data_IF_426675610764
#
_entry.id   IF_426675610764
#
_cell.length_a   1.000
_cell.length_b   1.000
_cell.length_c   1.000
_cell.angle_alpha   90.00
_cell.angle_beta   90.00
_cell.angle_gamma   90.00
#
_symmetry.space_group_name_H-M   'P 1'
#
loop_
_entity.id
_entity.type
_entity.pdbx_description
1 polymer ?
#
# COMPACT_ATOMS: atom_id res chain seq x y z
N UNK A 1 -0.22 16.93 -7.15
CA UNK A 1 0.01 16.86 -8.23
C UNK A 1 0.83 15.68 -8.52
N UNK A 2 0.91 14.50 -9.88
CA UNK A 2 1.00 13.27 -9.53
C UNK A 2 2.41 13.87 -11.10
N UNK A 3 3.16 12.03 -10.77
CA UNK A 3 4.41 12.34 -12.06
C UNK A 3 4.16 11.22 -13.14
N UNK A 4 2.66 11.50 -13.58
CA UNK A 4 2.21 10.26 -14.69
C UNK A 4 3.00 11.42 -16.20
N UNK A 5 2.90 12.56 -16.30
CA UNK A 5 3.04 13.36 -17.32
C UNK A 5 4.85 12.95 -17.84
N UNK A 6 5.90 13.05 -16.34
CA UNK A 6 7.18 13.09 -16.11
C UNK A 6 7.80 11.52 -17.23
N UNK A 7 7.05 10.87 -16.66
CA UNK A 7 7.15 9.20 -16.30
C UNK A 7 6.70 8.66 -18.02
N UNK A 8 5.66 9.14 -18.83
CA UNK A 8 5.50 9.49 -19.59
C UNK A 8 6.70 9.69 -20.72
N UNK A 9 6.96 11.34 -20.76
CA UNK A 9 8.18 11.87 -21.51
C UNK A 9 9.12 11.36 -21.30
N UNK A 10 9.59 10.79 -19.78
CA UNK A 10 10.73 9.88 -19.65
C UNK A 10 11.24 8.50 -20.91
N UNK A 11 9.81 7.72 -20.93
CA UNK A 11 9.71 6.30 -22.07
C UNK A 11 9.64 6.82 -23.31
N UNK A 12 9.07 8.62 -23.19
CA UNK A 12 9.41 8.93 -25.49
C UNK A 12 8.16 8.76 -25.14
N UNK A 13 6.75 8.28 -24.55
CA UNK A 13 5.44 8.11 -24.73
C UNK A 13 4.97 9.42 -25.37
N UNK A 14 4.07 9.29 -26.29
CA UNK A 14 2.89 9.86 -26.49
C UNK A 14 1.44 9.99 -25.48
N UNK A 15 0.86 11.01 -25.25
CA UNK A 15 -0.70 10.99 -24.53
C UNK A 15 -1.43 9.56 -25.01
N UNK A 16 -1.48 9.40 -26.67
CA UNK A 16 -2.43 8.55 -27.92
C UNK A 16 -1.36 6.99 -26.97
N UNK A 17 -0.59 6.91 -27.31
CA UNK A 17 0.32 5.85 -27.03
C UNK A 17 -0.44 5.33 -25.55
N UNK A 18 -0.39 5.46 -24.33
CA UNK A 18 -0.65 5.24 -23.34
C UNK A 18 -1.77 5.16 -22.72
N UNK A 19 -2.89 6.18 -23.39
CA UNK A 19 -4.25 5.72 -23.39
C UNK A 19 -4.45 4.92 -23.74
N UNK A 20 -4.35 4.49 -25.00
CA UNK A 20 -4.28 2.74 -25.84
C UNK A 20 -3.98 1.75 -25.15
N UNK A 21 -2.98 1.69 -24.66
CA UNK A 21 -2.36 0.96 -23.64
C UNK A 21 -3.57 0.38 -22.19
N UNK A 22 -3.71 1.68 -22.25
CA UNK A 22 -4.86 1.55 -21.02
C UNK A 22 -5.96 1.51 -20.87
N UNK A 23 -6.40 1.50 -22.47
CA UNK A 23 -7.97 1.82 -22.67
C UNK A 23 -8.91 2.17 -22.25
N UNK A 24 -8.47 3.75 -22.40
CA UNK A 24 -9.28 4.97 -21.68
C UNK A 24 -8.93 6.21 -23.05
N UNK A 25 -9.53 7.49 -23.18
CA UNK A 25 -9.31 7.92 -24.29
C UNK A 25 -8.10 9.44 -23.78
N UNK A 26 -8.05 10.02 -24.78
CA UNK A 26 -6.35 10.21 -24.47
C UNK A 26 -6.83 11.89 -24.10
N UNK A 27 -8.02 12.49 -23.48
CA UNK A 27 -8.97 13.66 -22.81
C UNK A 27 -8.76 12.62 -21.22
N UNK A 28 -9.27 11.72 -20.87
CA UNK A 28 -8.90 10.89 -19.74
C UNK A 28 -7.46 11.02 -19.09
N UNK A 29 -6.56 10.49 -20.16
CA UNK A 29 -5.08 10.84 -19.79
C UNK A 29 -4.63 12.48 -19.51
N UNK A 30 -5.10 12.99 -20.01
CA UNK A 30 -4.56 14.59 -20.56
C UNK A 30 -5.05 15.02 -19.03
N UNK A 31 -6.67 14.91 -18.39
CA UNK A 31 -7.12 15.00 -17.22
C UNK A 31 -5.67 14.42 -15.97
N UNK A 32 -5.87 13.50 -16.41
CA UNK A 32 -5.35 12.90 -15.33
C UNK A 32 -3.17 13.34 -14.83
N UNK A 33 -2.94 13.93 -16.03
CA UNK A 33 -1.68 14.44 -15.79
C UNK A 33 -1.68 16.06 -15.23
N UNK A 34 -2.92 16.91 -15.43
CA UNK A 34 -3.06 17.77 -15.28
C UNK A 34 -3.90 17.63 -13.83
N UNK A 35 -4.05 16.47 -13.26
CA UNK A 35 -4.74 16.59 -11.77
C UNK A 35 -6.14 17.06 -12.23
N UNK A 36 -6.89 16.93 -12.89
CA UNK A 36 -8.32 17.53 -12.91
C UNK A 36 -9.00 16.43 -12.88
N UNK A 37 -8.84 15.36 -12.53
CA UNK A 37 -9.58 14.13 -12.18
C UNK A 37 -8.18 13.02 -10.97
N UNK A 38 -9.09 12.52 -10.41
CA UNK A 38 -8.20 10.96 -9.69
C UNK A 38 -7.69 9.70 -10.51
N UNK A 39 -6.75 9.42 -10.20
CA UNK A 39 -6.46 8.42 -11.02
C UNK A 39 -7.37 6.77 -10.18
N UNK A 40 -8.27 6.05 -10.64
CA UNK A 40 -8.48 4.94 -10.02
C UNK A 40 -7.53 4.13 -9.64
N UNK A 41 -7.43 3.45 -8.12
CA UNK A 41 -6.39 2.19 -7.68
C UNK A 41 -5.79 1.46 -8.83
N UNK A 42 -7.40 0.84 -9.28
CA UNK A 42 -6.52 -0.30 -10.38
C UNK A 42 -5.90 0.48 -11.25
N UNK A 43 -6.38 1.44 -12.05
CA UNK A 43 -5.63 2.23 -13.30
C UNK A 43 -4.01 2.98 -12.40
N UNK A 44 -3.98 3.32 -11.27
CA UNK A 44 -2.58 3.71 -11.01
C UNK A 44 -1.67 2.29 -11.10
N UNK A 45 -2.09 1.38 -10.07
CA UNK A 45 -1.21 0.39 -10.41
C UNK A 45 -0.89 -0.09 -11.81
N UNK A 46 -1.89 -0.51 -12.81
CA UNK A 46 -1.50 -0.93 -13.95
C UNK A 46 -0.38 0.22 -14.73
N UNK A 47 -0.47 1.17 -14.02
CA UNK A 47 0.81 2.51 -15.11
C UNK A 47 1.71 2.83 -14.20
N UNK A 48 1.47 2.17 -12.87
CA UNK A 48 2.98 2.17 -12.33
C UNK A 48 3.77 0.53 -12.66
N UNK A 49 3.34 -0.05 -12.94
CA UNK A 49 3.46 -1.58 -13.69
C UNK A 49 4.65 -0.88 -14.96
N UNK A 50 3.58 -0.27 -15.30
CA UNK A 50 3.93 0.02 -16.87
C UNK A 50 5.21 0.85 -17.16
N UNK A 51 5.29 1.76 -16.33
CA UNK A 51 6.12 2.50 -16.01
C UNK A 51 7.37 2.51 -15.37
N UNK A 52 7.60 0.75 -14.70
CA UNK A 52 8.59 0.14 -13.81
C UNK A 52 8.55 1.34 -12.52
N UNK A 53 7.20 1.54 -12.12
CA UNK A 53 7.40 2.59 -10.61
C UNK A 53 6.86 2.47 -9.98
N UNK A 54 6.75 2.46 -8.04
CA UNK A 54 5.55 2.43 -6.87
C UNK A 54 4.55 3.20 -7.35
N UNK A 55 3.33 2.47 -6.93
CA UNK A 55 2.37 3.64 -7.39
C UNK A 55 2.54 4.59 -6.24
N UNK A 56 2.89 4.73 -4.86
CA UNK A 56 3.39 6.20 -4.42
C UNK A 56 4.10 7.00 -5.24
N UNK A 57 5.21 6.27 -6.24
CA UNK A 57 5.60 7.28 -6.86
C UNK A 57 5.20 8.06 -7.83
N UNK A 58 4.49 7.12 -8.55
CA UNK A 58 3.10 7.74 -9.82
C UNK A 58 2.50 8.94 -9.29
N UNK A 59 1.65 8.71 -7.90
CA UNK A 59 0.98 9.25 -7.70
C UNK A 59 1.45 10.86 -7.10
N UNK A 60 2.85 10.65 -6.96
CA UNK A 60 3.39 11.69 -6.30
C UNK A 60 3.47 12.13 -4.23
N UNK A 61 3.24 10.55 -3.81
CA UNK A 61 2.98 10.24 -2.27
C UNK A 61 4.55 9.63 -1.70
N UNK A 62 5.25 9.35 -2.58
CA UNK A 62 6.60 8.85 -2.28
C UNK A 62 7.87 9.53 -3.76
N UNK A 63 8.75 10.10 -2.26
CA UNK A 63 10.09 10.55 -3.23
C UNK A 63 11.04 9.39 -4.20
N UNK A 64 10.74 7.91 -3.48
CA UNK A 64 11.57 6.70 -4.38
C UNK A 64 10.55 6.24 -5.31
N UNK A 65 11.35 5.84 -6.12
CA UNK A 65 10.75 5.20 -7.34
C UNK A 65 10.30 3.80 -6.98
N UNK A 66 10.81 3.44 -6.47
CA UNK A 66 11.08 1.83 -5.63
C UNK A 66 11.01 1.44 -4.33
N UNK A 67 10.88 0.33 -3.66
CA UNK A 67 11.07 -0.13 -2.49
C UNK A 67 12.54 -0.47 -2.77
N UNK A 68 12.92 -0.21 -3.98
CA UNK A 68 15.17 -0.90 -3.86
C UNK A 68 15.83 0.43 -3.44
N UNK A 69 15.25 1.76 -4.72
CA UNK A 69 15.75 2.68 -4.22
C UNK A 69 15.23 3.41 -2.88
N UNK A 70 14.04 3.08 -1.83
CA UNK A 70 14.13 3.78 -0.78
C UNK A 70 14.43 2.62 0.00
N UNK A 71 14.48 1.40 0.12
CA UNK A 71 15.81 0.67 0.45
C UNK A 71 17.22 0.85 1.18
N UNK A 72 18.18 1.11 -0.36
CA UNK A 72 19.36 1.91 -0.33
C UNK A 72 19.18 2.96 -0.01
N UNK A 73 18.36 3.93 0.36
CA UNK A 73 18.73 5.17 0.48
C UNK A 73 18.61 5.24 1.93
N UNK A 74 17.23 4.50 2.31
CA UNK A 74 17.61 4.82 3.93
C UNK A 74 18.04 3.41 4.71
N UNK A 75 18.82 2.47 4.37
CA UNK A 75 20.46 1.87 4.45
C UNK A 75 21.28 2.85 4.66
N UNK A 76 21.76 3.67 3.76
CA UNK A 76 22.69 4.68 3.84
C UNK A 76 22.51 5.63 4.80
N UNK A 77 21.22 5.92 5.17
CA UNK A 77 21.10 7.22 6.15
C UNK A 77 21.47 6.83 8.17
N UNK A 78 20.82 4.87 8.06
CA UNK A 78 20.84 4.52 9.27
C UNK A 78 21.25 2.96 8.80
N UNK A 79 22.40 2.42 9.04
CA UNK A 79 22.87 0.96 8.34
C UNK A 79 22.20 0.31 9.54
N UNK A 80 21.67 0.52 10.52
CA UNK A 80 21.54 -0.32 11.84
C UNK A 80 19.72 -0.58 11.73
N UNK A 81 19.21 0.51 11.20
CA UNK A 81 17.67 0.27 11.39
C UNK A 81 17.55 -0.79 11.09
N UNK A 82 16.77 -1.92 11.79
CA UNK A 82 16.73 -3.75 11.45
C UNK A 82 14.86 -3.48 10.46
N UNK A 83 14.01 -1.74 10.29
CA UNK A 83 13.20 -2.10 9.78
C UNK A 83 13.31 -1.29 8.44
N UNK A 84 14.64 -0.63 8.04
CA UNK A 84 14.55 -0.34 6.97
C UNK A 84 13.78 -0.76 5.42
N UNK A 85 14.14 -1.97 5.27
CA UNK A 85 13.17 -2.56 3.99
C UNK A 85 11.36 -2.34 4.40
N UNK A 86 11.31 -2.87 5.51
CA UNK A 86 9.92 -2.60 5.86
C UNK A 86 9.20 -0.85 5.78
N UNK A 87 10.28 -0.42 5.76
CA UNK A 87 9.62 1.12 5.81
C UNK A 87 9.91 1.24 4.15
N UNK A 88 11.19 1.09 3.50
CA UNK A 88 10.99 1.07 2.33
C UNK A 88 9.55 0.40 1.26
N UNK A 89 9.04 -0.39 1.97
CA UNK A 89 8.22 -0.86 1.33
C UNK A 89 6.70 -0.57 1.50
N UNK A 90 6.65 0.13 2.78
CA UNK A 90 5.49 1.37 3.01
C UNK A 90 5.82 2.70 2.33
N UNK A 91 6.99 2.87 2.39
CA UNK A 91 6.56 4.17 1.49
C UNK A 91 6.79 3.86 -0.23
N UNK A 92 6.90 2.87 -0.88
CA UNK A 92 6.76 2.36 -1.86
C UNK A 92 4.96 2.25 -2.24
N UNK A 93 4.29 1.18 -1.49
CA UNK A 93 2.95 0.88 -1.56
C UNK A 93 1.76 2.09 -0.93
N UNK A 94 2.47 2.82 0.11
CA UNK A 94 1.43 3.81 0.50
C UNK A 94 2.34 5.26 1.16
N UNK A 95 2.84 5.65 0.44
CA UNK A 95 3.76 6.71 0.15
C UNK A 95 4.21 7.08 1.77
N UNK A 96 5.41 8.49 1.40
CA UNK A 96 6.01 8.77 2.83
C UNK A 96 5.41 9.28 3.43
N UNK A 97 4.19 10.27 3.39
CA UNK A 97 3.57 10.74 4.38
C UNK A 97 2.41 9.55 5.31
N UNK A 98 2.14 8.39 4.67
CA UNK A 98 1.88 7.37 5.38
C UNK A 98 2.49 6.62 6.42
N UNK A 99 3.84 6.35 6.39
CA UNK A 99 4.85 6.26 7.16
C UNK A 99 4.12 6.98 8.97
N UNK A 100 4.30 8.10 8.92
CA UNK A 100 3.84 9.12 10.01
C UNK A 100 2.32 8.81 10.19
N UNK A 101 1.76 8.63 9.62
CA UNK A 101 -0.07 7.78 10.29
C UNK A 101 0.34 6.58 10.89
N UNK A 102 1.28 5.49 10.36
CA UNK A 102 1.58 4.49 10.99
C UNK A 102 2.54 4.73 12.53
N UNK A 103 3.21 5.83 12.51
CA UNK A 103 3.78 6.29 13.81
C UNK A 103 2.89 6.81 14.55
N UNK A 104 1.90 7.37 13.96
CA UNK A 104 0.70 8.31 15.05
C UNK A 104 -0.16 7.22 15.44
N UNK A 105 -0.72 5.62 14.85
CA UNK A 105 -0.96 4.86 15.32
C UNK A 105 -0.62 4.03 16.24
N UNK A 106 0.53 4.18 16.21
CA UNK A 106 1.38 2.58 17.31
C UNK A 106 2.55 2.86 17.48
N UNK A 107 2.42 4.39 17.60
CA UNK A 107 3.88 4.60 18.57
C UNK A 107 3.01 5.27 19.85
N UNK A 108 3.55 4.85 21.31
CA UNK A 108 2.36 5.38 22.53
C UNK A 108 3.76 5.54 23.31
N UNK A 109 2.98 6.30 24.77
CA UNK A 109 3.88 7.33 25.15
C UNK A 109 4.13 8.94 25.09
N UNK A 110 4.50 9.57 26.01
CA UNK A 110 4.19 11.33 25.66
C UNK A 110 5.49 11.92 25.63
N UNK A 111 6.36 11.85 27.19
CA UNK A 111 7.95 12.16 26.99
C UNK A 111 8.88 11.17 26.33
N UNK A 112 8.53 9.86 26.17
CA UNK A 112 9.28 8.96 25.90
C UNK A 112 8.44 8.39 24.94
N UNK A 113 8.78 7.88 23.86
CA UNK A 113 8.00 6.97 22.92
C UNK A 113 8.54 6.00 22.94
N UNK A 114 7.51 5.06 22.62
CA UNK A 114 7.04 3.56 22.88
C UNK A 114 7.23 2.94 21.70
N UNK A 115 7.68 2.46 21.03
CA UNK A 115 7.47 1.89 19.49
C UNK A 115 7.39 0.73 19.62
N UNK A 116 6.92 -0.52 20.55
CA UNK A 116 6.90 -1.89 20.86
C UNK A 116 5.54 -1.89 19.57
N UNK A 117 4.81 -1.26 19.46
CA UNK A 117 3.44 -1.91 19.17
C UNK A 117 3.93 -1.66 17.26
N UNK A 118 4.40 -0.69 17.03
CA UNK A 118 5.18 0.40 16.27
C UNK A 118 5.76 -1.47 15.45
N UNK A 119 6.84 -1.82 16.08
CA UNK A 119 7.64 -2.65 16.02
C UNK A 119 6.94 -4.33 15.21
N UNK A 120 6.19 -4.47 16.35
CA UNK A 120 5.08 -5.66 16.47
C UNK A 120 4.33 -5.56 15.00
N UNK A 121 4.21 -4.70 15.02
CA UNK A 121 3.09 -4.49 13.39
C UNK A 121 4.49 -4.54 12.09
N UNK A 122 5.27 -3.81 12.10
CA UNK A 122 5.89 -3.86 11.10
C UNK A 122 6.67 -5.19 11.14
N UNK A 123 7.02 -6.12 12.02
CA UNK A 123 7.67 -7.11 11.85
C UNK A 123 6.77 -8.17 11.54
N UNK A 124 4.92 -8.34 11.74
CA UNK A 124 3.93 -8.72 11.31
C UNK A 124 3.96 -8.97 9.81
N UNK A 125 4.37 -7.42 9.09
CA UNK A 125 3.73 -6.92 7.66
C UNK A 125 5.00 -7.31 7.20
N UNK A 126 6.30 -7.49 7.58
CA UNK A 126 7.63 -8.01 6.89
C UNK A 126 7.30 -10.04 6.91
N UNK A 127 7.09 -10.61 7.75
CA UNK A 127 6.52 -11.93 7.94
C UNK A 127 5.30 -12.59 6.69
N UNK A 128 4.44 -11.16 6.82
CA UNK A 128 3.70 -11.49 5.33
C UNK A 128 4.21 -10.71 4.34
N UNK A 129 5.26 -10.63 3.30
CA UNK A 129 5.50 -9.79 2.18
C UNK A 129 5.24 -11.02 1.16
N UNK A 130 4.90 -10.11 0.49
CA UNK A 130 4.64 -10.61 -1.38
C UNK A 130 3.06 -11.30 -1.02
N UNK A 131 2.54 -11.35 0.10
CA UNK A 131 1.23 -11.50 -0.01
C UNK A 131 -0.30 -10.38 0.11
N UNK A 132 -1.38 -11.30 -0.51
CA UNK A 132 -2.18 -10.23 -0.44
C UNK A 132 -2.88 -9.72 1.32
N UNK A 133 -2.25 -10.45 1.93
CA UNK A 133 -2.64 -9.95 3.58
C UNK A 133 -1.46 -9.14 3.82
N UNK A 134 -0.59 -8.84 3.28
CA UNK A 134 0.42 -7.86 3.47
C UNK A 134 -0.23 -6.35 3.37
N UNK A 135 -0.81 -6.37 2.04
CA UNK A 135 -1.51 -4.90 1.70
C UNK A 135 -3.05 -4.70 2.26
N UNK A 136 -3.78 -5.97 3.00
CA UNK A 136 -4.44 -5.21 3.09
C UNK A 136 -4.02 -5.04 5.25
N UNK A 137 -2.95 -5.71 5.86
CA UNK A 137 -2.47 -5.42 6.67
C UNK A 137 -2.41 -4.02 6.55
N UNK A 138 -1.40 -3.50 5.95
CA UNK A 138 -0.57 -2.59 5.57
C UNK A 138 -1.91 -1.03 5.59
N UNK A 139 -2.69 -1.83 4.86
CA UNK A 139 -4.35 -0.54 4.25
C UNK A 139 -4.66 -0.36 6.24
N UNK A 140 -4.81 -1.35 6.70
CA UNK A 140 -5.65 -1.40 7.77
C UNK A 140 -5.26 -1.02 8.56
N UNK A 141 -3.64 -1.04 9.01
CA UNK A 141 -2.80 -0.06 9.97
C UNK A 141 -2.91 1.61 9.80
N UNK A 142 -2.61 2.04 9.07
CA UNK A 142 -3.62 3.11 8.49
C UNK A 142 -4.93 3.89 9.37
N UNK A 143 -5.99 2.95 9.12
CA UNK A 143 -7.45 3.61 9.07
C UNK A 143 -7.42 4.13 10.87
N UNK A 144 -8.53 5.03 10.74
CA UNK A 144 -9.00 5.72 11.60
C UNK A 144 -9.61 4.42 12.57
N UNK A 145 -9.11 4.64 13.99
CA UNK A 145 -9.96 3.42 15.06
C UNK A 145 -11.43 3.29 14.44
N UNK A 146 -11.99 3.92 14.11
CA UNK A 146 -14.00 3.24 14.50
C UNK A 146 -13.74 2.85 12.78
N UNK A 147 -13.09 3.10 11.31
CA UNK A 147 -13.03 1.89 10.39
C UNK A 147 -12.41 0.74 10.73
N UNK A 148 -11.51 0.95 11.53
CA UNK A 148 -10.95 -0.12 11.95
C UNK A 148 -11.99 -1.36 12.83
N UNK A 149 -12.79 -0.72 13.39
CA UNK A 149 -13.94 -1.60 13.78
C UNK A 149 -15.07 -1.88 13.32
N UNK A 150 -15.21 -0.96 11.91
CA UNK A 150 -16.11 -1.73 10.85
C UNK A 150 -15.38 -2.88 10.45
N UNK A 151 -14.78 -3.12 9.77
CA UNK A 151 -13.81 -4.26 9.21
C UNK A 151 -13.58 -5.68 10.45
N UNK A 152 -12.95 -5.19 11.56
CA UNK A 152 -13.32 -5.99 12.83
C UNK A 152 -14.52 -7.23 12.82
N UNK A 153 -15.54 -5.86 13.01
CA UNK A 153 -16.97 -6.95 13.16
C UNK A 153 -17.43 -7.37 11.67
N UNK A 154 -16.72 -6.85 10.14
CA UNK A 154 -17.21 -7.45 9.21
C UNK A 154 -16.54 -8.56 9.26
N UNK A 155 -15.19 -8.99 9.69
CA UNK A 155 -14.56 -9.89 9.53
C UNK A 155 -14.45 -11.12 10.82
N UNK A 156 -15.23 -10.77 11.63
CA UNK A 156 -15.82 -11.35 13.03
C UNK A 156 -17.26 -12.09 12.57
N UNK A 157 -18.31 -11.21 12.00
CA UNK A 157 -19.17 -11.79 11.87
C UNK A 157 -19.34 -12.86 10.71
N UNK A 158 -18.36 -13.01 9.09
CA UNK A 158 -17.77 -13.60 8.60
C UNK A 158 -16.91 -14.98 8.82
N UNK A 159 -16.30 -14.80 9.89
CA UNK A 159 -15.83 -15.68 10.44
C UNK A 159 -16.68 -16.75 10.96
N UNK A 160 -17.55 -16.26 12.02
CA UNK A 160 -18.73 -16.50 12.44
C UNK A 160 -19.20 -17.58 12.19
N UNK A 161 -20.20 -17.24 10.87
CA UNK A 161 -20.42 -17.78 9.75
C UNK A 161 -19.96 -19.62 9.19
N UNK A 162 -18.49 -18.85 9.38
CA UNK A 162 -17.86 -20.59 8.75
C UNK A 162 -17.74 -21.56 10.10
N UNK A 163 -17.61 -20.68 11.20
CA UNK A 163 -17.29 -21.64 12.10
C UNK A 163 -18.46 -22.49 12.42
N UNK A 164 -19.66 -21.80 11.97
CA UNK A 164 -21.02 -22.78 12.55
C UNK A 164 -21.39 -23.75 11.57
N UNK A 165 -21.08 -23.43 10.41
CA UNK A 165 -21.09 -24.10 8.91
C UNK A 165 -19.59 -25.35 9.33
N UNK A 166 -18.71 -25.24 9.86
CA UNK A 166 -17.91 -26.38 10.38
C UNK A 166 -18.47 -26.92 11.71
N UNK A 167 -18.85 -26.41 12.24
CA UNK A 167 -19.71 -27.59 13.60
C UNK A 167 -20.89 -28.45 13.12
N UNK A 168 -21.67 -27.53 11.99
CA UNK A 168 -22.93 -28.78 11.60
C UNK A 168 -22.28 -30.02 11.14
N UNK A 169 -21.26 -30.22 10.54
CA UNK A 169 -20.85 -31.50 9.73
C UNK A 169 -20.12 -32.50 10.24
N UNK A 170 -20.51 -32.69 11.74
CA UNK A 170 -19.67 -34.42 12.63
C UNK A 170 -19.86 -35.80 11.68
N UNK A 171 -20.93 -35.84 11.06
CA UNK A 171 -21.96 -36.79 10.28
C UNK A 171 -22.03 -36.87 8.95
N UNK A 172 -20.45 -36.41 8.24
CA UNK A 172 -20.04 -36.08 6.86
C UNK A 172 -19.03 -37.15 6.41
N UNK A 173 -18.45 -37.63 7.25
CA UNK A 173 -16.78 -38.35 7.70
C UNK A 173 -17.02 -39.79 7.93
N UNK A 174 -18.15 -40.54 7.55
CA UNK A 174 -18.79 -42.09 7.35
C UNK A 174 -19.54 -42.10 7.23
N UNK A 175 -18.96 -42.66 5.61
CA UNK A 175 -19.90 -44.21 4.65
C UNK A 175 -18.60 -44.01 3.84
#
# INVERSE_FOLDING_TARGET
MNRLKELRKEKKLSQKEIAKEMSISEKTLSRWENGESQIKPEKAQQLADCFGVSVGYLLGYSEYRDSQEASYQLYQKDPDDPYNHVKARVYSILGDDLMKVLEEQYITGHDEPDYSNLTSFLSAVNQLSYTDEEELLLNYGILPKEDKKIIKNLVSDMAEKVKIANKKEPWRKGF
#
